data_IF_669660729147
#
_entry.id   IF_669660729147
#
_cell.length_a   1.000
_cell.length_b   1.000
_cell.length_c   1.000
_cell.angle_alpha   90.00
_cell.angle_beta   90.00
_cell.angle_gamma   90.00
#
_symmetry.space_group_name_H-M   'P 1'
#
loop_
_entity.id
_entity.type
_entity.pdbx_description
1 polymer ?
#
# COMPACT_ATOMS: atom_id res chain seq x y z
N UNK A 1 61.06 23.82 -15.84
CA UNK A 1 60.43 23.11 -14.99
C UNK A 1 60.16 21.93 -15.62
N UNK A 2 60.04 20.45 -14.49
CA UNK A 2 60.11 19.27 -14.80
C UNK A 2 58.21 19.07 -15.19
N UNK A 3 58.39 18.16 -16.13
CA UNK A 3 57.08 17.70 -16.39
C UNK A 3 56.80 16.26 -14.94
N UNK A 4 55.90 16.37 -14.50
CA UNK A 4 55.47 15.55 -13.17
C UNK A 4 54.45 15.16 -13.41
N UNK A 5 53.88 13.76 -13.98
CA UNK A 5 52.79 13.27 -14.37
C UNK A 5 52.06 13.08 -12.68
N UNK A 6 50.98 13.61 -12.14
CA UNK A 6 50.54 12.75 -11.31
C UNK A 6 49.54 11.34 -11.49
N UNK A 7 49.74 10.51 -10.42
CA UNK A 7 49.08 9.06 -10.37
C UNK A 7 47.65 9.44 -10.07
N UNK A 8 46.96 8.87 -10.46
CA UNK A 8 45.28 8.61 -10.43
C UNK A 8 45.87 7.27 -9.09
N UNK A 9 44.84 7.56 -8.37
CA UNK A 9 45.23 5.85 -6.98
C UNK A 9 44.05 5.50 -6.97
N UNK A 10 42.46 6.19 -7.15
CA UNK A 10 41.09 5.64 -7.27
C UNK A 10 40.23 6.39 -8.09
N UNK A 11 39.72 5.93 -7.51
CA UNK A 11 37.53 6.65 -8.46
C UNK A 11 36.76 6.59 -6.99
N UNK A 12 36.87 6.69 -5.73
CA UNK A 12 36.06 6.54 -5.32
C UNK A 12 34.61 7.26 -4.78
N UNK A 13 35.33 8.72 -5.07
CA UNK A 13 33.77 9.77 -5.56
C UNK A 13 33.16 9.62 -6.47
N UNK A 14 33.33 8.76 -7.48
CA UNK A 14 32.65 8.40 -8.91
C UNK A 14 32.30 9.97 -9.47
N UNK A 15 31.82 9.38 -10.37
CA UNK A 15 30.96 10.78 -11.23
C UNK A 15 31.08 11.98 -10.49
N UNK A 16 32.04 13.03 -10.76
CA UNK A 16 31.56 14.29 -10.42
C UNK A 16 30.50 15.32 -10.96
N UNK A 17 29.45 15.71 -10.31
CA UNK A 17 28.65 16.70 -10.85
C UNK A 17 29.68 17.85 -11.54
N UNK A 18 29.11 18.22 -13.30
CA UNK A 18 30.02 19.08 -13.75
C UNK A 18 29.68 20.52 -13.25
N UNK A 19 29.21 20.81 -12.10
CA UNK A 19 29.56 21.77 -11.31
C UNK A 19 30.65 22.17 -10.37
N UNK A 20 31.06 20.81 -10.13
CA UNK A 20 32.09 20.69 -9.13
C UNK A 20 33.78 20.23 -10.08
N UNK A 21 33.77 20.40 -11.67
CA UNK A 21 34.65 19.87 -12.44
C UNK A 21 35.86 21.17 -12.47
N UNK A 22 35.50 22.23 -11.66
CA UNK A 22 36.81 23.09 -11.47
C UNK A 22 36.98 23.35 -9.91
N UNK A 23 36.17 22.87 -8.91
CA UNK A 23 36.59 22.64 -7.40
C UNK A 23 37.88 21.80 -7.07
N UNK A 24 38.87 22.46 -7.45
CA UNK A 24 40.32 21.13 -7.22
C UNK A 24 40.57 21.22 -5.83
N UNK A 25 40.12 22.38 -5.08
CA UNK A 25 40.07 22.45 -3.48
C UNK A 25 39.62 20.96 -2.64
N UNK A 26 38.35 20.50 -3.24
CA UNK A 26 37.44 19.40 -2.62
C UNK A 26 38.78 18.24 -2.60
N UNK A 27 38.94 17.51 -1.70
CA UNK A 27 39.51 16.35 -1.92
C UNK A 27 39.12 15.12 -2.79
N UNK A 28 37.35 15.43 -2.43
CA UNK A 28 37.10 14.00 -4.13
C UNK A 28 37.39 14.46 -5.13
N UNK A 29 37.91 15.97 -5.64
CA UNK A 29 37.77 15.89 -6.85
C UNK A 29 39.52 15.43 -7.62
N UNK A 30 40.32 14.89 -6.87
CA UNK A 30 41.01 13.81 -7.13
C UNK A 30 40.90 12.43 -7.12
N UNK A 31 40.30 12.00 -6.31
CA UNK A 31 39.91 10.70 -6.57
C UNK A 31 38.33 10.60 -7.33
N UNK A 32 37.72 11.43 -8.16
CA UNK A 32 36.32 11.41 -9.13
C UNK A 32 37.24 11.68 -10.36
N UNK A 33 35.82 11.71 -11.36
CA UNK A 33 36.10 11.45 -12.31
C UNK A 33 35.11 12.49 -13.07
N UNK A 34 35.03 12.99 -14.50
CA UNK A 34 34.32 13.46 -15.40
C UNK A 34 33.01 12.72 -15.84
N UNK A 35 33.35 11.66 -16.03
CA UNK A 35 32.21 10.29 -16.72
C UNK A 35 32.63 9.40 -16.50
N UNK A 36 31.88 8.54 -15.50
CA UNK A 36 31.40 7.27 -14.98
C UNK A 36 30.18 6.46 -15.81
N UNK A 37 29.85 5.69 -17.15
CA UNK A 37 29.12 5.44 -17.91
C UNK A 37 29.27 3.90 -17.11
N UNK A 38 28.32 2.78 -16.88
CA UNK A 38 28.35 1.49 -16.75
C UNK A 38 29.21 0.99 -15.78
N UNK A 39 29.96 1.61 -14.69
CA UNK A 39 31.07 1.05 -13.88
C UNK A 39 30.13 1.04 -12.34
N UNK A 40 30.82 0.24 -11.81
CA UNK A 40 30.64 -0.06 -10.40
C UNK A 40 31.91 0.58 -9.41
N UNK A 41 31.74 1.74 -9.13
CA UNK A 41 33.08 1.84 -8.17
C UNK A 41 32.99 1.23 -7.09
N UNK A 42 33.84 0.58 -6.56
CA UNK A 42 34.72 -0.26 -5.11
C UNK A 42 34.80 1.02 -4.45
N UNK A 43 34.94 0.27 -2.88
CA UNK A 43 34.97 1.41 -1.70
C UNK A 43 36.67 1.33 -1.62
N UNK A 44 36.99 0.27 -2.14
CA UNK A 44 38.45 0.02 -2.46
C UNK A 44 39.70 0.87 -3.35
N UNK A 45 38.58 1.94 -4.08
CA UNK A 45 39.55 2.56 -5.08
C UNK A 45 39.00 2.15 -6.95
N UNK A 46 39.25 0.54 -7.17
CA UNK A 46 39.35 0.14 -8.28
C UNK A 46 37.59 0.84 -8.87
N UNK A 47 37.57 0.54 -10.02
CA UNK A 47 35.83 1.11 -10.56
C UNK A 47 36.06 -0.26 -11.69
N UNK A 48 34.81 -1.66 -11.51
CA UNK A 48 34.41 -2.52 -12.40
C UNK A 48 33.62 -2.24 -13.45
N UNK A 49 33.62 -2.75 -14.49
CA UNK A 49 32.34 -2.86 -15.53
C UNK A 49 30.98 -3.02 -14.73
N UNK A 50 29.80 -2.63 -14.48
CA UNK A 50 28.71 -2.89 -14.33
C UNK A 50 28.10 -4.18 -14.89
N UNK A 51 27.78 -5.40 -14.66
CA UNK A 51 27.32 -6.41 -15.12
C UNK A 51 26.33 -6.35 -15.86
N UNK A 52 26.42 -7.05 -16.93
CA UNK A 52 25.82 -7.49 -17.90
C UNK A 52 23.87 -7.33 -17.75
N UNK A 53 23.22 -7.28 -18.39
CA UNK A 53 21.64 -7.23 -18.58
C UNK A 53 21.39 -8.19 -19.20
N UNK A 54 20.68 -9.47 -18.52
CA UNK A 54 20.28 -10.71 -18.70
C UNK A 54 18.58 -10.27 -19.33
N UNK A 55 18.26 -10.68 -20.50
CA UNK A 55 16.71 -10.37 -21.09
C UNK A 55 16.12 -11.82 -20.25
N UNK A 56 14.93 -11.10 -19.24
CA UNK A 56 14.17 -12.12 -18.61
C UNK A 56 13.11 -12.50 -19.39
N UNK A 57 11.94 -11.50 -20.12
CA UNK A 57 10.87 -11.70 -21.33
C UNK A 57 10.89 -10.61 -21.98
N UNK A 58 10.42 -10.45 -22.82
CA UNK A 58 9.83 -9.58 -24.27
C UNK A 58 8.89 -8.89 -23.22
N UNK A 59 8.29 -7.70 -23.54
CA UNK A 59 7.12 -6.90 -22.85
C UNK A 59 5.87 -7.59 -22.92
N UNK A 60 5.01 -7.73 -22.58
CA UNK A 60 3.84 -8.38 -22.61
C UNK A 60 2.68 -7.82 -23.91
N UNK A 61 3.04 -6.66 -24.28
CA UNK A 61 2.47 -6.28 -25.81
C UNK A 61 4.16 -5.17 -26.35
N UNK A 62 4.68 -5.84 -26.83
CA UNK A 62 6.10 -4.92 -27.51
C UNK A 62 5.23 -3.61 -28.13
N UNK A 63 4.54 -3.26 -28.66
CA UNK A 63 3.46 -1.92 -28.95
C UNK A 63 3.33 -0.77 -28.09
N UNK A 64 3.40 -1.04 -26.89
CA UNK A 64 2.89 -0.25 -25.81
C UNK A 64 3.36 -0.35 -24.81
N UNK A 65 3.87 0.69 -23.62
CA UNK A 65 4.42 1.23 -22.49
C UNK A 65 3.69 -0.40 -21.26
N UNK A 66 4.47 -0.77 -20.54
CA UNK A 66 4.29 -1.56 -19.48
C UNK A 66 4.64 -0.94 -18.13
N UNK A 67 4.20 -0.98 -16.81
CA UNK A 67 4.20 -0.87 -15.69
C UNK A 67 4.87 -1.69 -15.01
N UNK A 68 6.00 -1.52 -14.41
CA UNK A 68 6.35 -2.80 -13.64
C UNK A 68 6.18 -2.01 -12.07
N UNK A 69 5.90 -2.88 -11.46
CA UNK A 69 5.54 -2.88 -9.66
C UNK A 69 6.62 -3.89 -8.92
N UNK A 70 7.23 -3.31 -8.14
CA UNK A 70 7.95 -4.02 -7.47
C UNK A 70 7.02 -4.78 -6.40
N UNK A 71 6.59 -5.42 -5.68
CA UNK A 71 6.07 -6.42 -4.80
C UNK A 71 6.87 -7.59 -3.78
N UNK A 72 7.36 -7.32 -2.74
CA UNK A 72 8.55 -7.97 -1.47
C UNK A 72 7.30 -8.28 -0.51
N UNK A 73 6.62 -9.26 -0.50
CA UNK A 73 6.32 -10.39 0.93
C UNK A 73 7.45 -10.43 1.54
N UNK A 74 8.15 -10.94 1.82
CA UNK A 74 9.66 -11.40 2.56
C UNK A 74 10.80 -11.49 1.52
N UNK A 75 11.87 -11.48 2.67
CA UNK A 75 13.52 -11.67 1.47
C UNK A 75 13.82 -12.89 0.59
N UNK A 76 11.93 -13.79 0.53
CA UNK A 76 12.69 -15.44 -0.23
C UNK A 76 11.58 -14.76 -1.70
N UNK A 77 10.17 -13.76 -0.96
CA UNK A 77 9.32 -14.00 -1.79
C UNK A 77 9.13 -12.39 -2.33
N UNK A 78 10.03 -12.32 -3.25
CA UNK A 78 9.70 -10.39 -3.93
C UNK A 78 9.69 -11.03 -5.70
N UNK A 79 8.55 -10.22 -6.32
CA UNK A 79 8.10 -10.39 -7.69
C UNK A 79 8.16 -8.96 -8.08
N UNK A 80 8.23 -9.00 -9.71
CA UNK A 80 8.02 -7.80 -10.49
C UNK A 80 6.76 -8.33 -10.91
N UNK A 81 5.70 -7.41 -10.74
CA UNK A 81 4.22 -7.09 -11.44
C UNK A 81 4.51 -6.20 -12.49
N UNK A 82 4.17 -6.93 -13.78
CA UNK A 82 4.34 -6.26 -14.93
C UNK A 82 2.52 -6.18 -15.31
N UNK A 83 2.08 -4.75 -15.40
CA UNK A 83 0.53 -4.44 -16.09
C UNK A 83 1.20 -4.17 -17.22
N UNK A 84 0.50 -4.57 -18.34
CA UNK A 84 0.67 -4.07 -20.21
C UNK A 84 -1.33 -4.03 -20.22
N UNK A 85 -0.51 -3.85 -21.51
CA UNK A 85 -2.02 -3.73 -22.25
C UNK A 85 -1.86 -4.57 -23.50
N UNK A 86 -3.12 -5.55 -24.07
CA UNK A 86 -3.16 -6.72 -24.50
C UNK A 86 -3.31 -5.99 -26.12
N UNK A 87 -3.12 -6.65 -26.89
CA UNK A 87 -3.62 -5.97 -28.60
C UNK A 87 -5.06 -5.91 -28.58
N UNK A 88 -5.95 -6.43 -27.73
CA UNK A 88 -7.38 -6.20 -27.54
C UNK A 88 -7.59 -4.84 -26.62
N UNK A 89 -6.67 -4.21 -25.93
CA UNK A 89 -6.82 -2.99 -25.36
C UNK A 89 -7.28 -3.24 -24.21
N UNK A 90 -7.23 -4.86 -23.72
CA UNK A 90 -7.65 -4.82 -22.43
C UNK A 90 -5.92 -4.93 -21.50
N UNK A 91 -6.86 -4.74 -20.26
CA UNK A 91 -5.50 -5.10 -19.09
C UNK A 91 -5.20 -6.11 -18.42
N UNK A 92 -4.01 -6.67 -18.51
CA UNK A 92 -3.10 -7.89 -17.86
C UNK A 92 -2.34 -7.52 -17.18
N UNK A 93 -2.36 -8.21 -15.81
CA UNK A 93 -1.15 -8.17 -15.14
C UNK A 93 -0.55 -9.94 -15.36
N UNK A 94 0.84 -9.65 -15.37
CA UNK A 94 1.78 -11.12 -15.22
C UNK A 94 2.82 -10.99 -14.30
N UNK A 95 3.29 -12.01 -13.71
CA UNK A 95 4.46 -12.27 -12.71
C UNK A 95 5.99 -12.22 -12.88
N UNK A 96 6.77 -12.07 -12.43
CA UNK A 96 8.02 -12.24 -12.30
C UNK A 96 8.50 -12.93 -11.49
N UNK A 97 9.22 -14.12 -10.84
CA UNK A 97 10.15 -14.33 -9.76
C UNK A 97 11.27 -15.08 -9.89
N UNK A 98 12.19 -14.99 -9.18
CA UNK A 98 13.20 -15.49 -9.55
C UNK A 98 14.35 -15.67 -11.23
N UNK A 99 14.42 -14.30 -11.72
CA UNK A 99 15.13 -13.82 -13.14
C UNK A 99 13.79 -14.79 -14.19
N UNK A 100 12.84 -15.37 -14.59
CA UNK A 100 11.80 -15.57 -15.00
C UNK A 100 10.54 -14.99 -15.15
N UNK A 101 9.56 -15.66 -15.58
CA UNK A 101 8.24 -15.51 -15.60
C UNK A 101 7.45 -16.88 -14.84
N UNK A 102 6.50 -16.37 -13.64
CA UNK A 102 5.76 -17.33 -13.36
C UNK A 102 4.69 -17.87 -14.07
N UNK A 103 4.96 -19.52 -13.88
CA UNK A 103 3.77 -20.58 -14.67
C UNK A 103 3.16 -20.44 -14.08
N UNK A 104 1.62 -21.05 -14.69
CA UNK A 104 0.89 -21.49 -13.95
C UNK A 104 0.94 -23.58 -13.68
N UNK A 105 -0.29 -23.99 -13.23
CA UNK A 105 -0.11 -25.37 -13.01
C UNK A 105 -0.33 -26.26 -14.24
N UNK A 106 -0.54 -25.62 -15.36
CA UNK A 106 -0.46 -26.07 -16.36
C UNK A 106 1.32 -26.27 -17.45
N UNK A 107 2.30 -25.55 -17.17
CA UNK A 107 3.43 -24.90 -17.74
C UNK A 107 3.43 -23.54 -18.45
N UNK A 108 1.96 -23.19 -18.46
CA UNK A 108 1.84 -22.04 -19.21
C UNK A 108 2.09 -20.10 -18.44
N UNK A 109 2.59 -19.41 -19.12
CA UNK A 109 2.69 -18.31 -18.39
C UNK A 109 1.87 -17.47 -17.54
N UNK A 110 1.59 -17.73 -16.40
CA UNK A 110 0.66 -16.64 -15.50
C UNK A 110 0.48 -15.36 -15.80
N UNK A 111 -0.80 -15.01 -16.29
CA UNK A 111 -1.40 -13.66 -16.59
C UNK A 111 -2.66 -13.61 -16.11
N UNK A 112 -3.27 -12.27 -15.52
CA UNK A 112 -4.13 -12.24 -15.06
C UNK A 112 -4.99 -10.88 -15.23
N UNK A 113 -6.05 -11.23 -15.44
CA UNK A 113 -7.00 -9.54 -16.24
C UNK A 113 -7.02 -8.34 -14.99
N UNK A 114 -6.53 -7.20 -15.22
CA UNK A 114 -5.86 -6.48 -14.71
C UNK A 114 -7.25 -5.19 -15.23
N UNK A 115 -7.67 -4.27 -14.26
CA UNK A 115 -8.87 -3.39 -14.91
C UNK A 115 -8.38 -2.06 -15.00
N UNK A 116 -7.00 -2.03 -14.84
CA UNK A 116 -5.87 -0.78 -15.63
C UNK A 116 -5.51 -1.28 -17.23
N UNK A 117 -5.44 -0.07 -17.90
CA UNK A 117 -5.12 0.16 -19.03
C UNK A 117 -3.68 0.59 -19.37
N UNK A 118 -3.19 1.03 -20.54
CA UNK A 118 -2.12 1.56 -20.41
C UNK A 118 -2.04 3.24 -20.52
N UNK A 119 -3.67 3.76 -20.94
CA UNK A 119 -3.64 5.13 -20.34
C UNK A 119 -3.04 5.36 -18.85
N UNK A 120 -3.85 4.44 -17.88
CA UNK A 120 -4.09 4.33 -16.29
C UNK A 120 -2.62 4.49 -15.73
N UNK A 121 -1.52 3.74 -16.44
CA UNK A 121 -0.46 3.97 -15.37
C UNK A 121 0.68 4.86 -15.45
N UNK A 122 0.51 6.12 -15.35
CA UNK A 122 0.96 7.17 -15.84
C UNK A 122 0.41 7.76 -14.18
N UNK A 123 -0.89 7.69 -13.91
CA UNK A 123 -1.53 8.03 -12.59
C UNK A 123 -1.75 6.57 -11.29
N UNK A 124 -1.72 5.72 -11.70
CA UNK A 124 -1.63 4.66 -10.88
C UNK A 124 -0.89 5.11 -9.40
N UNK A 125 -1.12 5.06 -8.38
CA UNK A 125 -0.50 4.85 -7.31
C UNK A 125 -0.87 3.90 -6.33
N UNK A 126 0.48 3.26 -5.85
CA UNK A 126 0.33 1.86 -4.77
C UNK A 126 1.28 2.30 -3.53
N UNK A 127 0.59 1.47 -2.52
CA UNK A 127 1.67 1.20 -1.45
C UNK A 127 0.83 -0.33 -1.24
N UNK A 128 2.09 -0.72 -0.49
CA UNK A 128 2.03 -2.62 -0.25
C UNK A 128 1.84 -2.39 1.27
N UNK A 129 0.85 -3.66 2.06
CA UNK A 129 1.16 -3.80 3.43
C UNK A 129 0.77 -5.74 3.38
N UNK A 130 2.23 -5.88 3.50
CA UNK A 130 2.60 -7.60 3.51
C UNK A 130 2.42 -8.41 2.20
N UNK A 131 1.23 -9.02 2.27
CA UNK A 131 0.44 -9.57 1.28
C UNK A 131 -0.41 -9.07 0.22
N UNK A 132 -0.88 -7.51 0.77
CA UNK A 132 -1.67 -6.98 -0.11
C UNK A 132 -1.23 -5.46 -0.78
N UNK A 133 -1.52 -5.57 -2.07
CA UNK A 133 -1.24 -4.21 -2.59
C UNK A 133 -2.17 -3.51 -2.91
N UNK A 134 -2.12 -2.11 -2.19
CA UNK A 134 -3.78 -1.24 -2.41
C UNK A 134 -3.19 -0.24 -3.57
N UNK A 135 -4.30 -0.19 -4.53
CA UNK A 135 -4.08 0.39 -5.55
C UNK A 135 -5.36 1.83 -5.87
N UNK A 136 -4.57 2.83 -6.27
CA UNK A 136 -5.98 3.99 -6.38
C UNK A 136 -5.38 4.74 -7.92
N UNK A 137 -6.25 5.33 -8.50
CA UNK A 137 -6.31 5.77 -9.69
C UNK A 137 -7.61 6.49 -9.34
N UNK A 138 -7.33 7.95 -10.25
CA UNK A 138 -8.40 9.24 -10.56
C UNK A 138 -10.22 8.51 -10.76
N UNK A 139 -9.63 7.83 -11.89
CA UNK A 139 -11.15 6.79 -12.64
C UNK A 139 -11.50 5.66 -12.24
N UNK A 140 -10.57 5.07 -11.59
CA UNK A 140 -10.99 3.78 -10.80
C UNK A 140 -11.15 3.96 -9.56
N UNK A 141 -12.21 2.63 -8.79
CA UNK A 141 -12.46 2.81 -7.58
C UNK A 141 -11.18 2.22 -6.73
N UNK A 142 -10.46 2.34 -5.62
CA UNK A 142 -9.45 1.81 -5.04
C UNK A 142 -9.67 0.78 -4.91
N UNK A 143 -8.68 -0.41 -5.02
CA UNK A 143 -8.41 -1.98 -5.27
C UNK A 143 -7.47 -2.36 -4.45
N UNK A 144 -7.55 -3.46 -4.25
CA UNK A 144 -6.91 -4.64 -3.54
C UNK A 144 -6.38 -5.53 -4.54
N UNK A 145 -4.79 -5.26 -4.44
CA UNK A 145 -4.52 -6.88 -5.15
C UNK A 145 -3.27 -7.90 -4.33
N UNK A 146 -4.47 -8.87 -3.73
CA UNK A 146 -3.76 -9.93 -2.69
C UNK A 146 -3.46 -10.80 -3.50
N UNK A 147 -1.67 -11.38 -2.80
CA UNK A 147 -1.20 -12.79 -3.08
C UNK A 147 -1.49 -13.54 -2.31
N UNK A 148 -1.82 -14.82 -2.95
CA UNK A 148 -2.02 -16.02 -1.92
C UNK A 148 -0.78 -17.33 -2.39
N UNK A 149 -0.44 -17.44 -3.59
CA UNK A 149 0.90 -17.87 -3.93
C UNK A 149 1.51 -17.26 -4.91
N UNK A 150 2.49 -17.99 -6.00
CA UNK A 150 3.62 -17.68 -6.56
C UNK A 150 2.13 -17.16 -7.86
N UNK A 151 1.39 -18.21 -7.92
CA UNK A 151 0.40 -17.93 -9.36
C UNK A 151 -1.06 -17.92 -9.18
N UNK A 152 -1.25 -17.12 -8.02
CA UNK A 152 -2.59 -16.75 -7.09
C UNK A 152 -2.36 -15.30 -6.75
N UNK A 153 -3.11 -14.38 -7.49
CA UNK A 153 -3.36 -13.29 -7.07
C UNK A 153 -4.55 -12.44 -7.69
N UNK A 154 -5.25 -11.89 -6.85
CA UNK A 154 -7.07 -11.45 -7.16
C UNK A 154 -7.21 -10.01 -6.73
N UNK A 155 -7.49 -9.31 -7.86
CA UNK A 155 -7.74 -7.87 -7.65
C UNK A 155 -9.36 -7.93 -7.22
N UNK A 156 -9.50 -6.99 -5.68
CA UNK A 156 -10.86 -6.91 -5.24
C UNK A 156 -11.23 -5.23 -5.04
N UNK A 157 -12.57 -4.91 -5.11
CA UNK A 157 -12.59 -3.57 -5.08
C UNK A 157 -12.87 -3.65 -3.57
N UNK A 158 -12.20 -2.44 -3.06
CA UNK A 158 -12.55 -2.18 -1.67
C UNK A 158 -13.68 -1.45 -1.46
N UNK A 159 -14.31 -2.13 -0.36
CA UNK A 159 -15.65 -1.75 0.23
C UNK A 159 -15.25 -1.19 1.67
N UNK A 160 -15.27 0.27 1.31
CA UNK A 160 -14.61 0.95 3.01
C UNK A 160 -16.32 1.26 3.65
N UNK A 161 -16.12 1.48 4.48
CA UNK A 161 -17.25 1.42 6.03
C UNK A 161 -17.31 2.87 6.10
N UNK A 162 -18.14 3.63 5.80
CA UNK A 162 -17.84 5.09 5.85
C UNK A 162 -17.40 5.68 4.78
N UNK A 163 -17.60 5.08 2.80
CA UNK A 163 -17.11 6.09 2.15
C UNK A 163 -17.67 7.60 1.84
N UNK A 164 -16.07 8.42 1.96
CA UNK A 164 -16.34 9.65 1.57
C UNK A 164 -17.79 10.12 0.40
N UNK A 165 -18.04 10.88 0.72
CA UNK A 165 -19.43 11.25 -0.50
C UNK A 165 -18.65 12.16 -1.52
N UNK A 166 -17.49 12.69 -1.10
CA UNK A 166 -16.84 13.30 -2.07
C UNK A 166 -16.68 12.38 -3.57
N UNK A 167 -16.19 10.91 -3.25
CA UNK A 167 -15.77 9.87 -4.21
C UNK A 167 -16.90 9.27 -5.14
N UNK A 168 -16.16 9.56 -6.28
CA UNK A 168 -17.38 8.81 -7.45
C UNK A 168 -16.24 8.71 -8.61
N UNK A 169 -17.55 8.59 -9.69
CA UNK A 169 -16.77 8.26 -10.96
C UNK A 169 -15.98 9.34 -11.68
N UNK A 170 -14.45 9.26 -11.55
CA UNK A 170 -13.61 10.17 -12.05
C UNK A 170 -13.11 11.26 -11.23
N UNK A 171 -13.44 10.78 -9.58
CA UNK A 171 -12.79 11.75 -8.10
C UNK A 171 -12.68 10.74 -7.34
N UNK A 172 -12.08 9.86 -7.70
CA UNK A 172 -11.48 8.42 -6.78
C UNK A 172 -10.03 8.96 -6.43
N UNK A 173 -9.68 8.46 -5.07
CA UNK A 173 -8.47 9.01 -4.47
C UNK A 173 -6.99 8.77 -5.28
N UNK A 174 -6.10 9.63 -5.67
CA UNK A 174 -5.08 9.56 -6.45
C UNK A 174 -3.65 9.77 -5.84
N UNK A 175 -3.93 9.68 -4.45
CA UNK A 175 -2.27 9.47 -3.42
C UNK A 175 -2.97 8.17 -2.30
N UNK A 176 -2.19 7.28 -1.68
CA UNK A 176 -2.22 6.32 -0.84
C UNK A 176 -0.81 6.13 0.11
N UNK A 177 -0.89 6.04 0.93
CA UNK A 177 0.42 5.49 2.19
C UNK A 177 -0.28 5.18 3.37
N UNK A 178 0.69 4.63 4.00
CA UNK A 178 0.22 3.99 5.48
C UNK A 178 0.95 4.79 6.69
N UNK A 179 0.47 5.61 7.41
CA UNK A 179 0.72 6.51 8.67
C UNK A 179 0.13 5.84 9.90
N UNK A 180 1.11 5.59 11.14
CA UNK A 180 0.72 5.32 12.61
C UNK A 180 -0.69 4.30 12.43
N UNK A 181 -0.50 2.67 11.58
CA UNK A 181 -1.54 1.90 11.37
C UNK A 181 -2.52 2.36 10.85
N UNK A 182 -2.56 3.14 9.97
CA UNK A 182 -3.77 3.69 9.07
C UNK A 182 -3.63 4.09 7.59
N UNK A 183 -4.89 3.25 7.06
CA UNK A 183 -4.24 3.63 5.81
C UNK A 183 -5.06 4.97 5.19
N UNK A 184 -4.24 6.14 4.83
CA UNK A 184 -4.11 7.06 4.17
C UNK A 184 -4.55 7.50 2.93
N UNK A 185 -5.50 7.60 2.68
CA UNK A 185 -5.69 8.21 1.02
C UNK A 185 -5.58 9.69 0.77
N UNK A 186 -5.81 10.21 -0.35
CA UNK A 186 -5.55 11.63 -0.41
C UNK A 186 -5.87 12.24 -1.97
N UNK A 187 -6.07 13.39 -1.85
CA UNK A 187 -5.92 14.12 -3.24
C UNK A 187 -6.96 13.77 -4.34
N UNK A 188 -8.20 13.81 -4.32
CA UNK A 188 -9.32 13.54 -5.24
C UNK A 188 -9.27 14.73 -6.07
N UNK A 189 -9.44 14.10 -7.51
CA UNK A 189 -9.60 15.08 -8.59
C UNK A 189 -10.56 16.71 -7.97
N UNK A 190 -11.63 16.21 -7.52
CA UNK A 190 -12.58 17.53 -6.72
C UNK A 190 -11.99 18.00 -5.80
N UNK A 191 -11.44 17.29 -5.20
CA UNK A 191 -10.61 17.32 -3.64
C UNK A 191 -8.96 17.40 -3.44
N UNK A 192 -8.18 18.16 -4.12
CA UNK A 192 -6.76 17.58 -3.86
C UNK A 192 -6.19 17.92 -3.44
N UNK A 193 -6.64 18.77 -1.61
CA UNK A 193 -6.49 18.99 -0.28
C UNK A 193 -6.69 17.87 1.10
N UNK A 194 -7.63 17.48 0.41
CA UNK A 194 -8.19 16.36 1.10
C UNK A 194 -7.25 15.37 1.70
N UNK A 195 -7.39 14.81 2.67
CA UNK A 195 -6.72 13.41 3.39
C UNK A 195 -7.89 12.96 4.23
N UNK A 196 -8.06 11.64 3.67
CA UNK A 196 -8.78 10.54 4.81
C UNK A 196 -7.94 9.67 5.40
N UNK A 197 -8.44 9.40 6.52
CA UNK A 197 -7.72 8.60 7.43
C UNK A 197 -8.69 7.32 8.11
N UNK A 198 -7.85 5.54 7.13
CA UNK A 198 -8.77 4.98 8.81
C UNK A 198 -8.58 4.70 9.60
N UNK A 199 -9.46 4.49 10.52
CA UNK A 199 -9.19 3.76 11.82
C UNK A 199 -7.96 3.37 12.34
N UNK A 200 -7.75 3.74 13.04
CA UNK A 200 -6.21 3.07 13.84
C UNK A 200 -6.24 1.35 13.53
N UNK A 201 -5.32 0.90 13.16
CA UNK A 201 -5.77 -0.79 13.18
C UNK A 201 -6.54 -1.73 12.51
N UNK A 202 -7.24 -0.57 11.13
CA UNK A 202 -8.64 -1.25 10.49
C UNK A 202 -8.30 -0.11 8.97
N UNK A 203 -7.81 -0.64 8.44
CA UNK A 203 -7.40 0.25 6.71
C UNK A 203 -9.10 0.16 6.34
N UNK A 204 -10.41 -0.45 6.29
CA UNK A 204 -11.42 -0.27 5.92
C UNK A 204 -12.40 0.43 6.31
N UNK A 205 -12.02 0.88 7.54
CA UNK A 205 -12.84 1.78 7.93
C UNK A 205 -12.81 3.00 8.07
N UNK A 206 -13.46 4.09 7.16
CA UNK A 206 -13.07 5.83 7.02
C UNK A 206 -14.42 6.20 7.53
N UNK A 207 -15.25 5.91 8.81
CA UNK A 207 -16.06 6.77 9.54
C UNK A 207 -15.47 7.59 9.87
N UNK A 208 -15.78 9.18 10.02
CA UNK A 208 -15.44 10.09 10.91
C UNK A 208 -16.25 10.06 12.23
N UNK A 209 -17.29 9.41 12.67
CA UNK A 209 -17.25 9.51 13.94
C UNK A 209 -17.88 7.81 14.29
N UNK A 210 -17.48 7.48 15.86
CA UNK A 210 -18.15 6.29 16.18
C UNK A 210 -19.57 5.44 16.24
N UNK A 211 -20.19 6.46 15.69
CA UNK A 211 -21.67 6.43 15.81
C UNK A 211 -22.79 6.34 14.66
N UNK A 212 -21.81 5.52 13.60
CA UNK A 212 -22.22 5.26 12.46
C UNK A 212 -22.02 3.70 12.19
N UNK A 213 -22.23 2.79 13.39
CA UNK A 213 -22.95 1.25 13.31
C UNK A 213 -24.43 1.21 12.71
N UNK A 214 -24.45 -0.03 11.83
CA UNK A 214 -25.73 0.03 11.12
C UNK A 214 -27.05 -0.10 12.56
N UNK A 215 -27.49 0.30 12.75
CA UNK A 215 -28.59 0.10 13.61
C UNK A 215 -29.71 -1.11 13.38
N UNK A 216 -29.44 -1.92 12.34
CA UNK A 216 -29.98 -3.22 11.71
C UNK A 216 -29.44 -4.35 12.48
N UNK A 217 -29.87 -5.18 13.26
CA UNK A 217 -29.89 -5.89 14.12
C UNK A 217 -29.41 -5.24 15.91
N UNK A 218 -29.19 -4.27 15.82
CA UNK A 218 -29.19 -3.90 17.34
C UNK A 218 -31.10 -4.37 18.25
N UNK A 219 -30.60 -5.21 19.33
CA UNK A 219 -31.43 -5.65 20.17
C UNK A 219 -31.71 -4.46 21.21
N UNK A 220 -32.15 -3.87 21.36
CA UNK A 220 -32.55 -3.05 22.93
C UNK A 220 -32.99 -4.27 24.00
N UNK A 221 -32.25 -4.34 24.61
CA UNK A 221 -32.45 -5.26 25.81
C UNK A 221 -32.08 -4.45 27.26
N UNK A 222 -33.61 -4.69 27.91
CA UNK A 222 -33.55 -3.87 29.23
C UNK A 222 -32.68 -4.72 30.22
N UNK A 223 -31.92 -4.10 30.93
CA UNK A 223 -31.04 -4.15 31.88
C UNK A 223 -32.13 -4.59 33.06
N UNK A 224 -32.83 -5.79 33.80
CA UNK A 224 -33.49 -5.70 34.77
C UNK A 224 -32.30 -6.16 35.65
N UNK A 225 -32.12 -5.17 37.16
CA UNK A 225 -31.34 -5.63 38.38
C UNK A 225 -32.22 -6.91 39.35
N UNK A 226 -31.43 -7.68 39.72
CA UNK A 226 -31.74 -8.14 40.79
C UNK A 226 -32.59 -8.51 41.76
N UNK A 227 -33.15 -6.89 41.60
CA UNK A 227 -33.40 -6.82 43.33
C UNK A 227 -33.07 -5.54 43.80
N UNK A 228 -31.79 -4.54 43.52
CA UNK A 228 -31.04 -3.75 44.12
C UNK A 228 -30.66 -2.70 42.69
N UNK A 229 -31.44 -1.61 42.60
CA UNK A 229 -30.81 -0.44 41.62
C UNK A 229 -29.25 -0.31 41.58
N UNK A 230 -29.08 -0.69 40.33
CA UNK A 230 -27.48 -0.29 40.31
C UNK A 230 -27.21 1.07 39.89
N UNK A 231 -27.69 2.00 40.71
CA UNK A 231 -27.57 3.56 39.74
C UNK A 231 -26.65 4.49 39.38
N UNK A 232 -25.39 3.89 40.28
CA UNK A 232 -24.28 4.76 39.92
C UNK A 232 -22.93 4.40 38.43
N UNK A 233 -23.29 3.48 38.04
CA UNK A 233 -22.22 3.41 37.30
C UNK A 233 -20.65 3.03 37.16
N UNK A 234 -20.47 2.39 38.50
CA UNK A 234 -19.09 2.04 38.86
C UNK A 234 -18.41 1.15 38.27
N UNK A 235 -17.14 1.52 38.30
CA UNK A 235 -16.25 0.00 38.39
C UNK A 235 -16.49 -1.02 39.05
N UNK A 236 -17.01 -2.31 38.59
CA UNK A 236 -17.36 -3.41 39.84
C UNK A 236 -19.09 -3.68 39.69
N UNK A 237 -20.08 -2.66 38.51
CA UNK A 237 -21.14 -3.65 38.73
C UNK A 237 -20.91 -4.72 37.94
N UNK A 238 -22.03 -5.86 38.60
CA UNK A 238 -22.17 -6.96 37.45
C UNK A 238 -23.30 -7.00 37.03
N UNK A 239 -24.17 -7.47 35.90
CA UNK A 239 -25.43 -7.61 35.44
C UNK A 239 -25.11 -8.91 34.53
N UNK A 240 -26.53 -9.59 35.09
CA UNK A 240 -26.68 -10.96 34.46
C UNK A 240 -27.68 -10.87 33.32
N UNK A 241 -26.98 -11.11 31.91
CA UNK A 241 -27.45 -10.94 30.49
C UNK A 241 -28.38 -12.33 30.59
N UNK A 242 -29.77 -12.29 30.66
CA UNK A 242 -30.53 -13.57 30.24
C UNK A 242 -30.31 -14.24 29.37
N UNK A 243 -30.39 -13.64 28.18
CA UNK A 243 -29.88 -14.42 27.28
C UNK A 243 -28.57 -14.35 26.25
N UNK A 244 -27.76 -14.61 26.64
CA UNK A 244 -26.41 -15.11 26.38
C UNK A 244 -26.65 -16.31 24.77
N UNK A 245 -26.49 -15.65 23.83
CA UNK A 245 -25.96 -16.73 22.88
C UNK A 245 -24.37 -15.74 22.64
N UNK A 246 -23.40 -16.23 21.84
CA UNK A 246 -22.02 -16.42 21.68
C UNK A 246 -21.73 -14.89 20.91
N UNK A 247 -22.84 -14.22 20.58
CA UNK A 247 -22.96 -12.47 20.06
C UNK A 247 -21.68 -11.51 20.61
N UNK A 248 -21.24 -11.74 22.04
CA UNK A 248 -20.54 -10.68 23.18
C UNK A 248 -18.91 -10.84 22.46
N UNK A 249 -18.42 -10.65 21.56
CA UNK A 249 -16.87 -10.52 20.96
C UNK A 249 -16.32 -9.07 22.07
N UNK A 250 -15.28 -9.49 21.85
CA UNK A 250 -14.23 -8.15 23.02
C UNK A 250 -14.41 -6.45 22.04
N UNK A 251 -14.95 -6.29 22.74
CA UNK A 251 -14.69 -4.82 21.74
C UNK A 251 -16.68 -4.13 21.53
N UNK A 252 -17.66 -5.15 21.73
CA UNK A 252 -18.55 -4.96 21.61
C UNK A 252 -19.24 -3.80 22.81
N UNK A 253 -20.45 -3.54 22.70
CA UNK A 253 -20.84 -2.21 23.00
C UNK A 253 -22.37 -2.50 23.74
N UNK A 254 -22.58 -2.48 24.80
CA UNK A 254 -24.45 -2.56 25.64
C UNK A 254 -24.75 -1.03 25.73
N UNK A 255 -25.76 -1.09 25.31
CA UNK A 255 -26.53 -0.10 25.45
C UNK A 255 -27.55 0.05 26.74
N UNK A 256 -27.68 0.46 27.62
CA UNK A 256 -28.18 0.44 29.44
C UNK A 256 -29.58 1.42 28.91
N UNK A 257 -30.53 1.61 29.29
CA UNK A 257 -31.09 2.82 29.82
C UNK A 257 -32.11 2.46 30.95
N UNK A 258 -32.02 3.91 31.94
CA UNK A 258 -32.44 3.86 32.95
C UNK A 258 -33.94 3.37 32.67
N UNK A 259 -34.65 2.71 33.88
CA UNK A 259 -36.26 2.81 34.14
C UNK A 259 -37.35 4.19 33.37
N UNK A 260 -36.20 5.21 33.72
CA UNK A 260 -37.28 6.48 33.45
C UNK A 260 -37.06 6.71 31.79
N UNK A 261 -36.08 6.29 31.18
CA UNK A 261 -35.95 6.65 29.66
C UNK A 261 -35.13 7.46 29.63
N UNK A 262 -34.68 8.54 30.73
CA UNK A 262 -34.08 9.79 30.39
C UNK A 262 -32.69 9.72 29.90
N UNK A 263 -31.97 8.78 30.98
CA UNK A 263 -30.62 8.45 30.67
C UNK A 263 -30.01 7.70 30.02
N UNK A 264 -29.50 7.49 28.93
CA UNK A 264 -28.69 6.51 28.45
C UNK A 264 -27.10 6.13 28.59
N UNK A 265 -27.16 5.10 28.99
CA UNK A 265 -25.25 4.68 29.08
C UNK A 265 -25.03 3.69 28.61
N UNK A 266 -23.39 3.31 27.72
CA UNK A 266 -22.95 2.53 27.14
C UNK A 266 -21.80 1.81 27.94
N UNK A 267 -22.11 0.29 28.40
CA UNK A 267 -21.16 -0.31 28.73
C UNK A 267 -20.00 -0.87 27.67
N UNK A 268 -18.63 -1.19 27.91
CA UNK A 268 -17.85 -2.03 27.00
C UNK A 268 -17.64 -2.99 27.52
N UNK A 269 -17.49 -4.44 26.34
CA UNK A 269 -16.89 -5.55 26.84
C UNK A 269 -15.65 -5.81 26.77
#
# INVERSE_FOLDING_TARGET
>A
MALQTQLITNFTSGELSPRLEGRVDLARYYNGCRELKNFIVHPHGGASRRGGFRLAAEAGNPAKPSLLLAFEFNAEQAYVLEFFEDAAGNGKMRVFKDSGLVLDGGGAVYALGSPYAQADFARLRHVQSNDTLFLVHPDHPPRTLTRTDHAAWAFAEIAFTGTPEAWGPGNQPTAVCFFEQRLVLAATPGEPNTLWFSRAGDFFDLRTATREVPLDGWRDVEIADNGQNATDGRAGNRFTLYAGDASFQGGSALKGRDPSGADIRYYRY
#
